data_IF_912797675904
#
_entry.id   IF_912797675904
#
_cell.length_a   1.000
_cell.length_b   1.000
_cell.length_c   1.000
_cell.angle_alpha   90.00
_cell.angle_beta   90.00
_cell.angle_gamma   90.00
#
_symmetry.space_group_name_H-M   'P 1'
#
loop_
_entity.id
_entity.type
_entity.pdbx_description
1 polymer ?
#
# COMPACT_ATOMS: atom_id res chain seq x y z
N UNK A 1 0.09 10.06 -11.23
CA UNK A 1 -1.87 9.07 -10.82
C UNK A 1 -0.91 8.47 -9.67
N UNK A 2 -1.95 8.73 -8.76
CA UNK A 2 -2.24 7.84 -7.48
C UNK A 2 -3.23 6.35 -7.66
N UNK A 3 -2.54 5.44 -7.82
CA UNK A 3 -3.33 3.78 -7.04
C UNK A 3 -3.88 3.49 -5.66
N UNK A 4 -4.94 3.87 -5.36
CA UNK A 4 -4.91 4.15 -4.00
C UNK A 4 -6.17 2.53 -3.39
N UNK A 5 -7.01 2.55 -4.59
CA UNK A 5 -8.29 1.94 -4.18
C UNK A 5 -7.88 0.47 -3.53
N UNK A 6 -8.75 -0.13 -3.06
CA UNK A 6 -8.15 -1.37 -2.01
C UNK A 6 -9.11 -1.84 -1.26
N UNK A 7 -9.66 -3.50 -0.53
CA UNK A 7 -10.15 -3.58 0.00
C UNK A 7 -9.43 -4.76 1.35
N UNK A 8 -10.04 -5.29 1.88
CA UNK A 8 -9.25 -6.53 3.14
C UNK A 8 -10.01 -7.36 3.49
N UNK A 9 -9.89 -8.72 2.50
CA UNK A 9 -10.16 -10.17 2.91
C UNK A 9 -9.81 -10.81 3.95
N UNK A 10 -10.14 -11.25 4.82
CA UNK A 10 -9.33 -12.19 6.25
C UNK A 10 -9.84 -13.41 5.75
N UNK A 11 -9.15 -14.59 5.77
CA UNK A 11 -9.55 -16.12 6.20
C UNK A 11 -8.59 -16.91 5.85
N UNK A 12 -8.08 -17.81 6.46
CA UNK A 12 -6.88 -18.63 6.41
C UNK A 12 -6.98 -19.28 5.00
N UNK A 13 -5.49 -19.62 4.39
CA UNK A 13 -5.62 -19.98 2.45
C UNK A 13 -6.76 -21.18 2.48
N UNK A 14 -6.41 -22.45 3.29
CA UNK A 14 -7.08 -23.55 3.32
C UNK A 14 -8.74 -23.16 3.22
N UNK A 15 -9.54 -21.88 3.80
CA UNK A 15 -10.92 -21.80 3.56
C UNK A 15 -11.44 -20.50 2.82
N UNK A 16 -9.89 -19.94 2.48
CA UNK A 16 -10.17 -18.92 1.29
C UNK A 16 -10.90 -18.97 -0.16
N UNK A 17 -12.18 -18.35 -0.07
CA UNK A 17 -12.76 -18.75 -1.33
C UNK A 17 -11.85 -18.22 -2.86
N UNK A 18 -12.23 -18.92 -3.73
CA UNK A 18 -11.46 -18.52 -5.14
C UNK A 18 -11.84 -17.38 -5.20
N UNK A 19 -13.50 -17.04 -5.04
CA UNK A 19 -13.44 -15.92 -5.64
C UNK A 19 -13.56 -14.83 -4.70
N UNK A 20 -13.31 -15.04 -3.62
CA UNK A 20 -12.52 -13.52 -3.07
C UNK A 20 -10.99 -13.62 -3.07
N UNK A 21 -9.94 -14.90 -3.55
CA UNK A 21 -8.56 -14.34 -4.15
C UNK A 21 -9.24 -14.28 -5.19
N UNK A 22 -9.78 -13.93 -6.18
CA UNK A 22 -10.03 -13.26 -7.20
C UNK A 22 -10.15 -11.88 -7.48
N UNK A 23 -11.16 -11.46 -6.80
CA UNK A 23 -11.78 -10.52 -6.19
C UNK A 23 -11.11 -9.21 -5.79
N UNK A 24 -9.48 -9.67 -4.39
CA UNK A 24 -9.01 -9.02 -4.09
C UNK A 24 -7.75 -8.78 -5.10
N UNK A 25 -7.16 -9.79 -6.04
CA UNK A 25 -6.12 -9.66 -6.82
C UNK A 25 -7.19 -8.64 -7.82
N UNK A 26 -8.30 -8.50 -8.72
CA UNK A 26 -8.86 -7.91 -9.94
C UNK A 26 -8.91 -6.42 -9.09
N UNK A 27 -9.30 -6.24 -7.79
CA UNK A 27 -9.07 -4.47 -7.12
C UNK A 27 -7.96 -4.10 -6.94
N UNK A 28 -7.18 -4.54 -6.25
CA UNK A 28 -5.54 -4.31 -6.18
C UNK A 28 -4.43 -4.20 -7.55
N UNK A 29 -4.66 -5.59 -8.00
CA UNK A 29 -3.61 -5.84 -9.53
C UNK A 29 -3.80 -4.91 -10.56
N UNK A 30 -5.65 -5.76 -11.03
CA UNK A 30 -5.77 -5.38 -12.42
C UNK A 30 -6.51 -3.76 -12.47
N UNK A 31 -6.94 -3.77 -11.29
CA UNK A 31 -7.22 -1.71 -11.29
C UNK A 31 -6.08 -1.82 -11.21
N UNK A 32 -4.89 -1.29 -10.65
CA UNK A 32 -3.70 -0.75 -10.58
C UNK A 32 -2.81 -0.39 -12.24
N UNK A 33 -3.16 -2.16 -12.64
CA UNK A 33 -2.46 -1.92 -14.33
C UNK A 33 -3.29 -1.36 -14.52
N UNK A 34 -4.88 -1.35 -14.96
CA UNK A 34 -5.46 -0.62 -16.09
C UNK A 34 -5.23 0.85 -15.63
N UNK A 35 -5.26 1.70 -14.51
CA UNK A 35 -5.34 3.04 -14.41
C UNK A 35 -4.07 3.28 -14.74
N UNK A 36 -2.95 2.34 -14.57
CA UNK A 36 -1.84 2.71 -14.86
C UNK A 36 -1.79 2.84 -16.30
N UNK A 37 -2.27 1.75 -17.04
CA UNK A 37 -1.91 1.68 -18.46
C UNK A 37 -2.98 3.15 -19.26
N UNK A 38 -3.70 3.54 -19.00
CA UNK A 38 -4.51 4.55 -19.05
C UNK A 38 -3.62 5.85 -19.15
N UNK A 39 -3.31 5.98 -17.67
CA UNK A 39 -2.14 6.98 -17.47
C UNK A 39 -1.48 7.53 -18.65
N UNK A 40 -0.30 6.44 -18.58
CA UNK A 40 0.79 6.07 -19.41
C UNK A 40 0.36 6.62 -20.76
N UNK A 41 -0.65 5.82 -21.38
CA UNK A 41 -1.21 6.09 -22.76
C UNK A 41 -1.10 7.59 -22.79
N UNK A 42 -1.76 8.21 -21.57
CA UNK A 42 -1.96 9.80 -21.97
C UNK A 42 -0.90 10.55 -21.89
N UNK A 43 0.40 10.30 -20.64
CA UNK A 43 1.20 10.85 -21.03
C UNK A 43 2.35 10.61 -21.78
N UNK A 44 2.22 9.60 -22.12
CA UNK A 44 3.32 9.46 -23.60
C UNK A 44 2.90 10.13 -24.76
N UNK A 45 1.62 9.76 -25.31
CA UNK A 45 0.59 10.92 -26.23
C UNK A 45 1.40 11.74 -26.24
N UNK A 46 1.15 12.45 -25.35
CA UNK A 46 1.31 14.24 -24.55
C UNK A 46 2.28 14.90 -24.11
N UNK A 47 3.52 13.57 -24.07
CA UNK A 47 4.92 14.26 -23.56
C UNK A 47 4.94 14.39 -22.39
N UNK A 48 4.11 13.98 -21.69
CA UNK A 48 3.79 14.73 -20.37
C UNK A 48 5.03 14.22 -19.07
N UNK A 49 5.86 14.58 -18.65
CA UNK A 49 6.44 14.38 -17.88
C UNK A 49 5.35 13.77 -16.04
N UNK A 50 5.56 13.04 -15.64
CA UNK A 50 4.65 12.16 -14.73
C UNK A 50 5.26 11.34 -13.51
N UNK A 51 4.41 11.16 -12.67
CA UNK A 51 5.21 10.43 -11.61
C UNK A 51 3.67 9.18 -11.33
N UNK A 52 3.60 8.35 -11.39
CA UNK A 52 3.00 6.88 -10.93
C UNK A 52 3.19 6.64 -9.34
N UNK A 53 2.31 6.87 -8.34
CA UNK A 53 2.25 5.91 -7.03
C UNK A 53 1.22 5.36 -6.54
N UNK A 54 1.95 3.82 -5.73
CA UNK A 54 1.40 3.06 -5.62
C UNK A 54 0.62 3.12 -3.90
N UNK A 55 -0.36 2.48 -3.38
CA UNK A 55 -0.46 2.42 -2.07
C UNK A 55 -0.11 1.10 -1.60
N UNK A 56 0.98 0.83 -1.44
CA UNK A 56 1.30 -0.26 -0.58
C UNK A 56 1.15 -1.17 0.69
N UNK A 57 1.51 -1.32 1.47
CA UNK A 57 1.18 -1.38 2.91
C UNK A 57 3.26 -1.97 3.61
N UNK A 58 3.30 -1.87 5.31
CA UNK A 58 4.40 -3.39 5.30
C UNK A 58 4.13 -4.29 4.98
N UNK A 59 2.96 -5.17 4.76
CA UNK A 59 2.71 -5.75 4.28
C UNK A 59 2.58 -5.85 2.26
N UNK A 60 3.68 -5.13 1.83
CA UNK A 60 4.25 -5.21 0.48
C UNK A 60 5.75 -5.85 0.44
N UNK A 61 6.25 -6.32 2.05
CA UNK A 61 7.33 -6.49 2.33
C UNK A 61 7.53 -7.79 3.43
N UNK A 62 6.49 -7.90 4.28
CA UNK A 62 6.59 -8.82 4.88
C UNK A 62 4.86 -9.93 5.05
N UNK A 63 5.00 -10.91 5.25
CA UNK A 63 3.92 -11.99 5.63
C UNK A 63 2.67 -11.23 6.67
N UNK A 64 1.61 -11.71 7.03
CA UNK A 64 0.50 -11.39 8.00
C UNK A 64 -0.08 -12.24 7.76
N UNK A 65 -0.61 -13.24 8.93
CA UNK A 65 -1.95 -14.32 8.82
C UNK A 65 -3.34 -14.13 8.39
N UNK A 66 -3.76 -14.90 7.50
CA UNK A 66 -4.82 -14.96 6.96
C UNK A 66 -5.17 -13.70 6.11
N UNK A 67 -3.83 -13.24 5.54
CA UNK A 67 -4.17 -12.03 4.29
C UNK A 67 -3.80 -12.66 3.51
N UNK A 68 -3.76 -13.76 2.81
CA UNK A 68 -2.91 -14.38 1.40
C UNK A 68 -3.29 -13.45 0.36
N UNK A 69 -3.92 -13.25 0.00
CA UNK A 69 -4.64 -12.69 -1.21
C UNK A 69 -4.12 -11.03 -1.33
N UNK A 70 -3.95 -10.03 -0.25
CA UNK A 70 -4.13 -8.95 0.25
C UNK A 70 -2.36 -8.94 0.17
N UNK A 71 -1.69 -9.74 0.80
CA UNK A 71 0.13 -9.64 0.89
C UNK A 71 0.58 -10.16 -0.62
N UNK A 72 -0.11 -10.74 -1.18
CA UNK A 72 0.19 -11.39 -2.77
C UNK A 72 0.49 -9.96 -3.57
N UNK A 73 -1.58 -9.57 -3.44
CA UNK A 73 -1.61 -8.19 -4.24
C UNK A 73 -0.58 -6.72 -3.95
N UNK A 74 -0.11 -7.24 -2.83
CA UNK A 74 0.86 -5.85 -2.23
C UNK A 74 2.15 -5.98 -2.64
N UNK A 75 2.28 -7.32 -2.28
CA UNK A 75 4.51 -7.37 -3.22
C UNK A 75 3.96 -7.81 -4.60
N UNK A 76 2.83 -7.66 -5.82
CA UNK A 76 2.77 -7.52 -7.28
C UNK A 76 2.72 -5.99 -6.92
N UNK A 77 2.52 -5.06 -6.32
CA UNK A 77 2.41 -3.87 -6.92
C UNK A 77 3.71 -2.94 -6.70
N UNK A 78 4.86 -3.74 -5.89
CA UNK A 78 6.17 -3.28 -6.21
C UNK A 78 6.81 -3.98 -7.23
N UNK A 79 6.53 -4.99 -8.22
CA UNK A 79 6.90 -5.97 -9.24
C UNK A 79 6.60 -4.50 -10.33
N UNK A 80 5.07 -4.57 -10.21
CA UNK A 80 4.37 -3.62 -11.47
C UNK A 80 5.02 -1.93 -10.98
N UNK A 81 5.64 -1.58 -10.04
CA UNK A 81 6.57 -0.25 -9.57
C UNK A 81 8.00 -0.60 -10.23
N UNK A 82 8.14 -1.78 -10.34
CA UNK A 82 9.93 -1.44 -10.66
C UNK A 82 9.77 -1.80 -12.40
N UNK A 83 9.00 -2.76 -13.15
CA UNK A 83 8.51 -2.56 -14.14
C UNK A 83 8.47 -1.17 -15.30
N UNK A 84 7.61 -0.51 -14.28
CA UNK A 84 7.20 0.78 -14.77
C UNK A 84 8.33 1.97 -15.20
N UNK A 85 9.09 1.78 -13.72
CA UNK A 85 10.08 3.07 -13.62
C UNK A 85 11.23 2.47 -14.92
N UNK A 86 11.34 1.23 -14.94
CA UNK A 86 12.16 1.01 -16.13
C UNK A 86 11.79 1.37 -17.49
N UNK A 87 10.96 0.78 -17.97
CA UNK A 87 9.45 1.28 -19.00
C UNK A 87 9.59 2.70 -19.40
N UNK A 88 9.29 3.55 -17.95
CA UNK A 88 9.06 5.02 -17.75
C UNK A 88 10.03 5.98 -18.15
N UNK A 89 11.01 5.29 -18.05
CA UNK A 89 12.49 6.22 -17.96
C UNK A 89 12.77 6.91 -19.05
N UNK A 90 12.54 6.20 -20.65
CA UNK A 90 13.02 7.25 -21.63
C UNK A 90 11.42 8.33 -21.84
N UNK A 91 10.41 8.59 -20.96
CA UNK A 91 9.38 9.29 -21.07
C UNK A 91 9.10 10.15 -19.98
N UNK A 92 10.48 9.77 -18.69
CA UNK A 92 10.44 10.99 -17.84
C UNK A 92 9.10 10.68 -17.03
N UNK A 93 9.01 9.52 -16.90
CA UNK A 93 7.65 9.02 -15.90
C UNK A 93 8.23 7.89 -14.86
N UNK A 94 8.26 8.62 -14.09
CA UNK A 94 8.50 7.81 -12.40
C UNK A 94 7.49 7.27 -11.81
N UNK A 95 7.86 6.16 -11.10
CA UNK A 95 7.20 4.99 -10.58
C UNK A 95 7.40 4.76 -8.87
N UNK A 96 6.80 4.48 -7.94
CA UNK A 96 6.70 4.63 -6.42
C UNK A 96 5.87 3.51 -6.09
N UNK A 97 6.00 3.27 -4.85
CA UNK A 97 5.06 2.26 -4.09
C UNK A 97 5.41 3.14 -2.59
N UNK A 98 4.19 3.50 -1.87
CA UNK A 98 4.41 4.27 -0.19
C UNK A 98 3.91 3.05 0.55
N UNK A 99 4.71 2.38 1.18
CA UNK A 99 4.27 1.61 2.40
C UNK A 99 4.43 1.83 3.59
N UNK A 100 2.37 2.46 4.05
CA UNK A 100 2.06 2.54 5.18
C UNK A 100 2.53 2.01 6.38
N UNK A 101 2.38 1.50 7.52
CA UNK A 101 1.94 1.13 8.54
C UNK A 101 0.22 1.29 8.94
N UNK A 102 0.25 1.27 10.21
CA UNK A 102 -1.54 1.57 10.65
C UNK A 102 -1.37 2.81 10.65
N UNK A 103 -2.25 3.39 9.59
CA UNK A 103 -2.43 4.82 9.38
C UNK A 103 -3.97 4.59 9.92
N UNK A 104 -3.95 5.87 10.79
CA UNK A 104 -5.45 6.60 11.84
C UNK A 104 -6.29 6.90 10.81
N UNK A 105 -6.85 5.54 10.45
CA UNK A 105 -8.03 6.15 10.09
C UNK A 105 -9.60 5.97 10.05
N UNK A 106 -10.90 6.44 9.85
CA UNK A 106 -12.14 5.87 10.28
C UNK A 106 -12.13 4.41 10.69
N UNK A 107 -11.65 3.96 9.37
CA UNK A 107 -11.64 1.89 9.01
C UNK A 107 -11.11 1.22 10.48
N UNK A 108 -9.87 1.58 10.38
CA UNK A 108 -9.30 1.50 11.66
C UNK A 108 -9.27 1.95 13.13
N UNK A 109 -9.83 2.87 13.37
CA UNK A 109 -10.44 3.66 14.54
C UNK A 109 -11.75 2.54 14.79
N UNK A 110 -12.62 1.89 13.88
CA UNK A 110 -13.22 0.98 14.28
C UNK A 110 -13.18 -0.52 14.31
N UNK A 111 -12.06 -0.75 13.92
CA UNK A 111 -11.47 -2.06 14.25
C UNK A 111 -10.99 -2.23 15.48
N UNK A 112 -10.99 -1.15 16.30
CA UNK A 112 -10.57 -1.27 17.56
C UNK A 112 -11.40 -1.72 18.45
N UNK A 113 -12.58 -1.39 18.53
CA UNK A 113 -13.70 -2.02 19.89
C UNK A 113 -13.81 -3.50 19.34
N UNK A 114 -14.00 -3.25 18.04
CA UNK A 114 -14.54 -4.98 17.41
C UNK A 114 -13.62 -6.03 17.67
N UNK A 115 -12.10 -5.58 17.49
CA UNK A 115 -11.38 -6.48 17.84
C UNK A 115 -11.12 -6.90 19.48
N UNK A 116 -11.00 -5.67 20.01
CA UNK A 116 -11.38 -6.05 21.57
C UNK A 116 -12.49 -6.78 21.96
N UNK A 117 -13.73 -6.62 21.18
CA UNK A 117 -14.79 -6.97 22.16
C UNK A 117 -14.37 -9.11 21.70
N UNK A 118 -14.11 -8.99 20.35
CA UNK A 118 -13.59 -10.58 19.62
C UNK A 118 -12.90 -11.31 20.36
N UNK A 119 -11.84 -10.78 20.86
CA UNK A 119 -11.01 -11.12 21.74
C UNK A 119 -10.84 -11.03 23.04
N UNK A 120 -11.78 -10.38 23.59
CA UNK A 120 -11.80 -10.24 25.13
C UNK A 120 -11.13 -9.81 25.47
N UNK A 121 -10.49 -8.64 25.18
CA UNK A 121 -9.30 -7.42 25.60
C UNK A 121 -9.83 -6.36 25.63
N UNK A 122 -8.76 -5.49 26.18
CA UNK A 122 -9.14 -3.96 26.46
C UNK A 122 -8.73 -3.20 24.94
N UNK A 123 -9.49 -2.50 24.50
CA UNK A 123 -9.48 -1.40 23.14
C UNK A 123 -7.54 -0.74 22.97
N UNK A 124 -7.21 -0.36 24.53
CA UNK A 124 -5.72 -0.37 24.54
C UNK A 124 -4.51 -1.43 24.23
N UNK A 125 -5.01 -2.56 25.11
CA UNK A 125 -4.41 -4.18 24.18
C UNK A 125 -4.47 -3.85 22.95
N UNK A 126 -5.67 -3.93 21.99
CA UNK A 126 -5.77 -4.12 20.80
C UNK A 126 -4.91 -2.68 19.85
N UNK A 127 -4.69 -1.81 20.44
CA UNK A 127 -3.85 -0.92 19.84
C UNK A 127 -2.55 -0.89 20.15
N UNK A 128 -2.06 -1.19 21.29
CA UNK A 128 -0.76 -1.75 21.75
C UNK A 128 -0.01 -3.28 21.29
N UNK A 129 -0.53 -4.00 21.67
CA UNK A 129 0.03 -5.25 21.62
C UNK A 129 -0.02 -6.02 20.22
N UNK A 130 -1.58 -5.55 19.74
CA UNK A 130 -1.87 -5.66 18.29
C UNK A 130 -1.63 -4.88 16.85
N UNK A 131 -2.03 -3.73 17.05
CA UNK A 131 -1.76 -2.81 16.05
C UNK A 131 -0.24 -2.32 15.99
N UNK A 132 -0.02 -1.79 16.91
CA UNK A 132 1.13 -1.05 17.02
C UNK A 132 2.69 -1.40 17.88
N UNK A 133 2.24 -2.90 18.01
CA UNK A 133 3.58 -3.81 18.67
C UNK A 133 5.00 -3.89 17.95
N UNK A 134 4.56 -3.44 16.79
CA UNK A 134 6.21 -3.14 16.20
C UNK A 134 6.85 -1.92 15.86
N UNK A 135 5.72 -0.72 15.95
CA UNK A 135 6.01 0.62 16.21
C UNK A 135 7.29 0.73 17.21
N UNK A 136 8.30 1.85 17.10
CA UNK A 136 9.05 2.04 17.92
C UNK A 136 8.44 3.07 18.71
N UNK A 137 7.70 3.93 18.39
CA UNK A 137 7.32 5.24 19.32
C UNK A 137 5.30 4.97 19.08
N UNK A 138 5.07 3.65 19.64
CA UNK A 138 3.94 3.42 19.50
C UNK A 138 2.78 3.91 19.15
N UNK A 139 3.00 4.55 17.65
CA UNK A 139 2.22 6.12 17.45
C UNK A 139 1.97 5.38 15.77
N UNK A 140 0.40 6.01 15.66
CA UNK A 140 -0.02 5.80 14.25
C UNK A 140 0.25 6.75 13.34
N UNK A 141 0.63 6.27 12.04
CA UNK A 141 0.68 7.03 11.23
C UNK A 141 -0.32 8.04 10.49
N UNK A 142 -0.13 9.51 10.95
CA UNK A 142 -1.35 10.18 10.26
C UNK A 142 -1.85 10.06 8.93
N UNK A 143 -3.24 10.45 9.01
CA UNK A 143 -3.95 10.83 7.12
C UNK A 143 -3.15 11.90 7.17
N UNK A 144 -2.54 12.83 7.48
CA UNK A 144 -1.25 13.76 6.72
C UNK A 144 -0.25 13.51 5.81
N UNK A 145 0.34 12.76 6.44
CA UNK A 145 1.92 11.82 6.68
C UNK A 145 2.29 11.07 5.14
N UNK A 146 1.13 10.20 4.98
CA UNK A 146 1.31 9.75 3.37
C UNK A 146 0.53 10.65 2.58
N UNK A 147 -0.35 11.77 1.73
CA UNK A 147 -0.32 12.38 1.31
C UNK A 147 0.58 13.36 1.25
N UNK A 148 1.29 14.44 2.36
CA UNK A 148 2.56 14.70 2.76
C UNK A 148 3.79 14.15 1.89
N UNK A 149 4.10 12.50 2.26
CA UNK A 149 4.84 11.55 1.78
C UNK A 149 4.53 11.71 0.15
N UNK A 150 3.23 11.66 -0.48
CA UNK A 150 3.03 11.21 -1.81
C UNK A 150 3.85 12.68 -2.73
N UNK A 151 2.76 13.81 -2.72
CA UNK A 151 3.05 15.38 -2.79
C UNK A 151 4.97 15.18 -2.90
N UNK A 152 5.73 14.64 -2.13
CA UNK A 152 7.28 15.06 -1.83
C UNK A 152 7.94 14.04 -3.29
N UNK A 153 7.22 13.01 -3.62
CA UNK A 153 7.57 11.58 -4.15
C UNK A 153 6.66 12.66 -5.97
N UNK A 154 6.05 13.28 -5.80
CA UNK A 154 5.39 13.57 -7.13
C UNK A 154 6.03 14.72 -7.54
N UNK A 155 6.62 15.92 -6.68
CA UNK A 155 7.29 17.39 -7.08
C UNK A 155 8.38 16.69 -6.64
N UNK A 156 9.19 15.76 -6.71
CA UNK A 156 10.98 15.22 -6.61
C UNK A 156 11.37 15.95 -8.03
N UNK A 157 12.43 16.63 -8.25
CA UNK A 157 12.94 17.01 -9.63
C UNK A 157 13.93 16.23 -10.76
N UNK A 158 14.36 14.81 -9.90
CA UNK A 158 14.65 14.45 -10.61
C UNK A 158 14.16 12.64 -10.38
N UNK A 159 14.92 11.58 -11.15
CA UNK A 159 14.13 10.46 -11.15
C UNK A 159 15.00 9.63 -10.36
N UNK A 160 15.78 10.20 -9.21
CA UNK A 160 17.12 9.34 -8.94
C UNK A 160 15.52 8.05 -7.19
N UNK A 161 14.81 8.31 -7.27
CA UNK A 161 13.97 7.75 -6.36
C UNK A 161 12.96 7.04 -7.12
N UNK A 162 13.04 6.66 -8.69
CA UNK A 162 11.83 5.73 -8.97
C UNK A 162 12.31 4.57 -9.00
N UNK A 163 11.10 3.92 -8.98
CA UNK A 163 10.75 2.42 -9.06
C UNK A 163 11.51 1.79 -7.34
N UNK A 164 11.52 2.91 -6.11
CA UNK A 164 11.58 2.87 -5.01
C UNK A 164 10.16 2.49 -3.87
N UNK A 165 10.07 1.26 -2.90
CA UNK A 165 9.20 1.16 -1.99
C UNK A 165 9.20 2.20 -1.17
N UNK A 166 8.83 3.11 -0.38
CA UNK A 166 9.40 4.01 0.72
C UNK A 166 8.07 3.39 2.10
N UNK A 167 8.98 2.87 3.11
CA UNK A 167 7.91 2.61 4.28
C UNK A 167 8.09 3.90 5.22
N UNK A 168 6.51 4.24 5.03
CA UNK A 168 6.41 4.87 6.41
C UNK A 168 5.56 4.44 7.39
N UNK A 169 6.03 3.92 8.45
CA UNK A 169 6.06 2.46 9.19
C UNK A 169 6.02 3.02 10.92
N UNK A 170 6.68 4.22 10.88
CA UNK A 170 7.06 4.10 12.66
C UNK A 170 8.30 2.91 12.75
N UNK A 171 9.17 3.11 12.16
CA UNK A 171 10.14 1.62 12.07
C UNK A 171 9.78 0.24 12.25
N UNK A 172 8.34 0.02 11.55
CA UNK A 172 7.95 -1.32 12.36
C UNK A 172 8.56 -2.40 11.13
N UNK A 173 8.54 -2.01 9.84
CA UNK A 173 9.93 -2.44 8.94
C UNK A 173 11.06 -1.18 8.47
N UNK A 174 11.95 -2.06 8.46
CA UNK A 174 13.50 -1.60 8.09
C UNK A 174 14.14 -2.07 7.19
N UNK A 175 14.43 -1.56 5.95
CA UNK A 175 15.03 -2.12 4.75
C UNK A 175 16.85 -1.81 5.40
#
# INVERSE_FOLDING_TARGET
MVSNAGIQIIDPIHRLSFNDWKKMQSIHLDGAFLTTKAALQYMYQNQKVGTVIYTGLVHSHEASLFKAPYVTAKHGLLGLCRVLAKEGAQYNVRSHVICPGFVKTPLVEKQIPEQAAEKGITEEQVVNDIMLVNTVDKEFTSTQDIPQLALFLAAFPSNVFTGQSIVASHGWFMN
#
